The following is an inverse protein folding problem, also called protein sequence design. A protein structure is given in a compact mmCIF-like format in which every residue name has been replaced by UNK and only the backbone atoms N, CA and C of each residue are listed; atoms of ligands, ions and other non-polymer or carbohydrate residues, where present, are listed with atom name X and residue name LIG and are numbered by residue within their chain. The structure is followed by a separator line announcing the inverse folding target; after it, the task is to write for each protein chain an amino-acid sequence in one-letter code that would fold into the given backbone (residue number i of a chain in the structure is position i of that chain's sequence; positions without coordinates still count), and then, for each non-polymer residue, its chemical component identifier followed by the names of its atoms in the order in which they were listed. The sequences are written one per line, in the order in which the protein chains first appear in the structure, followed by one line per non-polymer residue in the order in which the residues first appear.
data_IF_396596136324
#
_entry.id   IF_396596136324
#
_cell.length_a   1.000
_cell.length_b   1.000
_cell.length_c   1.000
_cell.angle_alpha   90.00
_cell.angle_beta   90.00
_cell.angle_gamma   90.00
#
_symmetry.space_group_name_H-M   'P 1'
#
loop_
_entity.id
_entity.type
_entity.pdbx_description
1 polymer ?
#
# COMPACT_ATOMS: atom_id res chain seq x y z
N UNK A 1 16.32 5.61 -25.23
CA UNK A 1 15.93 5.82 -23.79
C UNK A 1 14.23 5.81 -24.35
N UNK A 2 13.52 5.98 -23.36
CA UNK A 2 11.92 5.82 -23.33
C UNK A 2 11.73 7.18 -22.96
N UNK A 3 10.70 7.62 -23.85
CA UNK A 3 10.34 9.11 -23.51
C UNK A 3 9.27 9.24 -22.17
N UNK A 4 9.55 10.07 -21.01
CA UNK A 4 9.12 10.61 -20.00
C UNK A 4 8.20 11.28 -20.70
N UNK A 5 6.99 11.07 -20.45
CA UNK A 5 5.62 11.61 -20.93
C UNK A 5 5.78 13.06 -19.83
N UNK A 6 6.06 14.28 -20.31
CA UNK A 6 5.56 15.71 -19.75
C UNK A 6 4.63 15.70 -19.64
N UNK A 7 3.74 15.68 -18.61
CA UNK A 7 2.66 16.09 -18.28
C UNK A 7 1.92 17.40 -18.23
N UNK A 8 3.04 18.42 -18.48
CA UNK A 8 2.88 19.73 -18.12
C UNK A 8 2.48 20.34 -19.55
N UNK A 9 2.68 19.45 -20.74
CA UNK A 9 2.32 19.93 -22.15
C UNK A 9 1.05 19.63 -22.55
N UNK A 10 -0.30 20.08 -22.72
CA UNK A 10 -1.37 19.62 -23.54
C UNK A 10 -3.12 19.88 -22.09
N UNK A 11 -4.06 19.45 -22.52
CA UNK A 11 -5.05 19.62 -22.04
C UNK A 11 -5.29 18.74 -20.67
N UNK A 12 -5.09 19.97 -19.74
CA UNK A 12 -5.41 18.93 -18.12
C UNK A 12 -5.90 17.86 -18.01
N UNK A 13 -7.60 18.26 -18.43
CA UNK A 13 -8.68 17.26 -18.16
C UNK A 13 -8.48 16.26 -18.87
N UNK A 14 -8.13 16.17 -20.14
CA UNK A 14 -7.75 14.74 -20.69
C UNK A 14 -6.20 13.66 -19.95
N UNK A 15 -5.07 14.32 -19.42
CA UNK A 15 -4.48 13.85 -19.03
C UNK A 15 -4.52 13.41 -17.58
N UNK A 16 -5.63 14.39 -16.90
CA UNK A 16 -5.91 13.55 -15.35
C UNK A 16 -6.84 12.41 -15.58
N UNK A 17 -7.68 12.60 -16.56
CA UNK A 17 -8.91 11.25 -16.49
C UNK A 17 -7.93 9.92 -17.28
N UNK A 18 -7.10 9.92 -18.40
CA UNK A 18 -6.00 9.07 -18.55
C UNK A 18 -5.65 8.15 -16.97
N UNK A 19 -4.82 9.32 -16.59
CA UNK A 19 -4.12 8.84 -15.53
C UNK A 19 -5.01 7.99 -14.72
N UNK A 20 -6.33 8.86 -14.01
CA UNK A 20 -6.87 8.61 -12.70
C UNK A 20 -7.32 6.93 -13.63
N UNK A 21 -8.16 6.77 -14.47
CA UNK A 21 -9.31 5.97 -15.16
C UNK A 21 -8.39 4.62 -14.77
N UNK A 22 -7.32 4.22 -15.11
CA UNK A 22 -6.87 2.96 -14.63
C UNK A 22 -6.58 2.60 -13.18
N UNK A 23 -6.36 3.85 -12.59
CA UNK A 23 -5.95 3.69 -11.30
C UNK A 23 -7.43 3.82 -10.57
N UNK A 24 -8.39 4.13 -10.52
CA UNK A 24 -10.19 3.23 -10.38
C UNK A 24 -10.45 2.25 -10.66
N UNK A 25 -10.16 1.64 -11.79
CA UNK A 25 -10.33 0.80 -11.89
C UNK A 25 -9.32 -0.34 -11.39
N UNK A 26 -8.11 -0.38 -10.97
CA UNK A 26 -6.97 -0.87 -10.07
C UNK A 26 -7.98 -0.92 -8.61
N UNK A 27 -8.56 -0.32 -7.71
CA UNK A 27 -9.04 0.42 -6.93
C UNK A 27 -10.37 -0.41 -6.69
N UNK A 28 -11.38 -0.20 -7.92
CA UNK A 28 -12.67 -1.28 -7.79
C UNK A 28 -11.76 -2.79 -7.76
N UNK A 29 -11.18 -3.30 -9.01
CA UNK A 29 -10.95 -4.81 -8.80
C UNK A 29 -10.16 -4.74 -7.06
N UNK A 30 -9.80 -4.36 -6.94
CA UNK A 30 -9.06 -4.64 -5.19
C UNK A 30 -10.24 -4.57 -4.58
N UNK A 31 -11.45 -3.77 -4.23
CA UNK A 31 -12.35 -3.93 -3.73
C UNK A 31 -13.54 -5.22 -3.87
N UNK A 32 -13.66 -5.12 -4.91
CA UNK A 32 -14.50 -6.55 -5.78
C UNK A 32 -13.34 -7.54 -5.06
N UNK A 33 -12.38 -8.02 -4.77
CA UNK A 33 -11.62 -8.86 -4.38
C UNK A 33 -11.77 -9.33 -3.01
N UNK A 34 -11.82 -7.97 -1.98
CA UNK A 34 -11.95 -8.00 -0.59
C UNK A 34 -13.59 -8.61 -0.70
N UNK A 35 -14.08 -8.02 -1.43
CA UNK A 35 -15.73 -8.73 -1.09
C UNK A 35 -16.40 -9.75 -1.20
N UNK A 36 -15.79 -10.41 -2.66
CA UNK A 36 -15.38 -12.03 -2.59
C UNK A 36 -14.91 -12.95 -1.75
N UNK A 37 -13.97 -12.04 -1.14
CA UNK A 37 -13.12 -13.25 -0.22
C UNK A 37 -13.88 -13.47 0.84
N UNK A 38 -14.68 -12.39 1.81
CA UNK A 38 -15.76 -11.71 2.85
C UNK A 38 -16.68 -13.25 2.54
N UNK A 39 -17.12 -13.28 0.98
CA UNK A 39 -17.87 -14.06 0.61
C UNK A 39 -17.78 -15.48 0.39
N UNK A 40 -16.65 -16.13 0.47
CA UNK A 40 -16.41 -17.27 0.36
C UNK A 40 -16.00 -17.72 2.31
N UNK A 41 -15.49 -17.14 2.60
CA UNK A 41 -15.07 -17.25 4.32
C UNK A 41 -16.57 -17.30 5.13
N UNK A 42 -17.58 -16.34 4.89
CA UNK A 42 -18.73 -16.30 4.84
C UNK A 42 -19.13 -17.96 4.65
N UNK A 43 -19.14 -18.46 3.92
CA UNK A 43 -19.95 -19.74 3.35
C UNK A 43 -19.09 -20.58 4.54
N UNK A 44 -17.81 -20.68 5.21
CA UNK A 44 -16.98 -21.62 6.38
C UNK A 44 -17.90 -21.68 7.69
N UNK A 45 -19.06 -20.50 8.11
CA UNK A 45 -20.12 -20.43 8.86
C UNK A 45 -19.15 -19.12 9.57
N UNK A 46 -20.08 -18.43 10.69
CA UNK A 46 -20.20 -17.30 11.52
C UNK A 46 -19.03 -16.90 12.54
N UNK A 47 -18.93 -18.32 12.89
CA UNK A 47 -17.06 -18.00 13.39
C UNK A 47 -15.77 -17.63 12.50
N UNK A 48 -16.13 -18.18 11.49
CA UNK A 48 -15.18 -18.43 10.51
C UNK A 48 -14.96 -16.47 10.18
N UNK A 49 -16.12 -15.74 9.63
CA UNK A 49 -15.94 -14.40 9.34
C UNK A 49 -15.63 -13.83 10.64
N UNK A 50 -15.95 -13.68 11.70
CA UNK A 50 -15.51 -12.98 12.91
C UNK A 50 -14.33 -13.18 13.44
N UNK A 51 -13.64 -14.23 13.10
CA UNK A 51 -12.19 -14.64 13.15
C UNK A 51 -11.24 -13.36 11.93
N UNK A 52 -11.89 -13.84 10.87
CA UNK A 52 -11.08 -13.03 9.96
C UNK A 52 -11.61 -11.34 9.73
N UNK A 53 -12.59 -11.47 10.65
CA UNK A 53 -12.76 -9.45 10.85
C UNK A 53 -11.94 -9.42 11.61
N UNK A 54 -11.06 -10.33 12.75
CA UNK A 54 -10.42 -9.58 14.09
C UNK A 54 -8.70 -9.75 13.13
N UNK A 55 -8.60 -10.75 12.32
CA UNK A 55 -7.58 -10.82 11.80
C UNK A 55 -7.03 -9.52 10.85
N UNK A 56 -8.35 -9.15 10.09
CA UNK A 56 -8.34 -8.41 8.92
C UNK A 56 -8.21 -7.03 9.79
N UNK A 57 -8.17 -6.47 10.84
CA UNK A 57 -7.88 -5.30 11.51
C UNK A 57 -6.54 -4.98 11.46
N UNK A 58 -6.02 -6.60 12.20
CA UNK A 58 -4.13 -6.33 12.27
C UNK A 58 -3.83 -6.50 11.09
N UNK A 59 -4.27 -6.93 9.94
CA UNK A 59 -3.67 -6.65 8.54
C UNK A 59 -4.03 -5.43 8.12
N UNK A 60 -5.16 -4.56 8.61
CA UNK A 60 -4.73 -3.41 7.85
C UNK A 60 -4.07 -2.39 8.40
N UNK A 61 -3.77 -2.75 10.29
CA UNK A 61 -3.08 -1.67 10.60
C UNK A 61 -1.28 -2.69 10.28
N UNK A 62 -1.22 -3.37 9.77
CA UNK A 62 0.31 -3.96 9.30
C UNK A 62 0.20 -2.93 7.79
N UNK A 63 -0.93 -3.14 6.98
CA UNK A 63 -0.45 -2.67 5.80
C UNK A 63 -0.37 -1.12 5.90
N UNK A 64 -0.95 -0.40 6.92
CA UNK A 64 -1.18 1.42 7.08
C UNK A 64 0.25 1.38 7.65
N UNK A 65 1.52 0.49 8.00
CA UNK A 65 2.55 1.11 8.35
C UNK A 65 4.05 1.03 6.97
N UNK A 66 3.03 -0.30 5.97
CA UNK A 66 3.51 -0.09 4.77
C UNK A 66 3.50 0.70 4.19
N UNK A 67 1.53 1.60 3.94
CA UNK A 67 1.58 2.31 3.17
C UNK A 67 2.50 3.71 3.73
N UNK A 68 2.69 4.40 4.76
CA UNK A 68 3.23 5.22 4.89
C UNK A 68 4.32 5.42 4.31
N UNK A 69 5.62 4.45 4.07
CA UNK A 69 6.39 4.17 3.48
C UNK A 69 6.29 4.54 1.75
N UNK A 70 5.33 3.85 1.21
CA UNK A 70 5.19 4.21 0.09
C UNK A 70 4.48 5.30 -0.29
N UNK A 71 3.82 6.04 0.19
CA UNK A 71 3.41 7.42 0.25
C UNK A 71 4.38 8.29 0.10
N UNK A 72 5.59 8.08 0.86
CA UNK A 72 6.34 8.95 0.96
C UNK A 72 7.59 8.50 0.12
N UNK A 73 7.79 7.62 -0.85
CA UNK A 73 8.71 7.16 -2.14
C UNK A 73 7.63 7.87 -2.94
N UNK A 74 6.44 7.77 -3.32
CA UNK A 74 5.50 8.47 -4.66
C UNK A 74 5.79 9.76 -4.65
N UNK A 75 5.10 10.91 -3.54
CA UNK A 75 5.30 11.76 -3.37
C UNK A 75 6.88 12.62 -3.58
N UNK A 76 8.16 12.10 -2.85
CA UNK A 76 9.28 12.46 -2.97
C UNK A 76 9.97 12.15 -4.66
N UNK A 77 9.62 11.14 -5.30
CA UNK A 77 9.90 10.67 -6.04
C UNK A 77 8.92 11.81 -7.49
N UNK A 78 7.70 11.89 -7.32
CA UNK A 78 6.68 12.57 -8.28
C UNK A 78 7.29 13.65 -8.52
N UNK A 79 7.32 14.70 -7.15
CA UNK A 79 7.93 15.88 -6.89
C UNK A 79 9.48 16.19 -7.77
N UNK A 80 10.25 15.15 -7.61
CA UNK A 80 11.67 15.22 -8.05
C UNK A 80 11.43 15.27 -9.60
N UNK A 81 10.68 14.07 -10.11
CA UNK A 81 10.59 13.69 -11.83
C UNK A 81 9.24 14.85 -12.51
N UNK A 82 8.98 15.40 -11.17
CA UNK A 82 8.25 17.03 -12.24
C UNK A 82 9.09 17.91 -12.12
N UNK A 83 9.72 18.43 -11.35
CA UNK A 83 10.68 19.30 -11.10
C UNK A 83 11.97 18.91 -12.47
N UNK A 84 11.96 17.93 -13.02
CA UNK A 84 13.04 17.34 -14.22
C UNK A 84 14.56 17.06 -13.40
N UNK A 85 14.47 17.32 -12.34
CA UNK A 85 15.69 16.95 -11.13
C UNK A 85 15.79 15.16 -11.14
N UNK A 86 16.44 14.12 -12.38
CA UNK A 86 16.00 12.85 -12.70
C UNK A 86 17.35 12.55 -11.43
N UNK A 87 18.09 12.32 -11.17
CA UNK A 87 18.84 12.82 -10.66
C UNK A 87 19.16 12.54 -9.16
N UNK A 88 17.93 13.31 -8.48
CA UNK A 88 17.19 13.41 -7.08
C UNK A 88 16.04 12.00 -7.18
N UNK A 89 15.13 12.22 -8.26
CA UNK A 89 14.56 11.08 -8.30
C UNK A 89 14.99 9.59 -7.43
N UNK A 90 15.91 9.47 -8.63
CA UNK A 90 16.93 7.95 -8.62
C UNK A 90 17.48 7.94 -6.83
N UNK A 91 18.06 8.93 -6.27
CA UNK A 91 18.72 9.25 -5.27
C UNK A 91 17.41 8.92 -3.73
N UNK A 92 16.21 9.77 -4.29
CA UNK A 92 15.19 9.35 -3.32
C UNK A 92 14.64 7.83 -3.56
N UNK A 93 14.66 7.37 -4.82
CA UNK A 93 14.09 6.05 -4.80
C UNK A 93 15.29 4.99 -4.29
N UNK A 94 16.43 5.31 -4.03
CA UNK A 94 17.46 4.09 -3.42
C UNK A 94 17.14 4.43 -2.00
N UNK A 95 17.14 5.58 -1.29
CA UNK A 95 17.02 5.73 -0.37
C UNK A 95 15.42 5.23 0.71
N UNK A 96 14.26 5.39 -0.32
CA UNK A 96 13.41 5.14 0.39
C UNK A 96 12.94 3.71 0.13
N UNK A 97 13.63 3.23 -0.73
CA UNK A 97 13.57 1.29 -0.94
C UNK A 97 14.95 0.85 -0.09
N UNK A 98 16.00 1.24 0.90
CA UNK A 98 16.52 1.33 1.58
C UNK A 98 15.88 1.50 3.34
N UNK A 99 15.18 2.49 3.21
CA UNK A 99 14.08 2.93 4.28
C UNK A 99 13.17 1.78 4.60
N UNK A 100 12.50 1.15 3.30
CA UNK A 100 11.17 0.42 3.58
C UNK A 100 11.69 -0.57 3.66
N UNK A 101 13.15 -1.44 3.37
CA UNK A 101 13.56 -2.68 3.53
C UNK A 101 14.19 -2.95 5.22
N UNK A 102 14.58 -1.78 5.89
CA UNK A 102 14.82 -1.49 7.50
C UNK A 102 13.80 -1.70 8.17
N UNK A 103 13.00 -0.43 8.03
CA UNK A 103 11.27 -0.99 8.86
C UNK A 103 10.87 -2.13 8.48
N UNK A 104 10.86 -2.73 7.53
CA UNK A 104 9.96 -4.22 7.39
C UNK A 104 10.51 -5.00 8.28
N UNK A 105 12.21 -5.45 8.18
CA UNK A 105 12.70 -5.99 9.09
C UNK A 105 12.80 -5.84 10.77
N UNK A 106 12.02 -4.50 10.95
CA UNK A 106 12.32 -4.16 12.32
C UNK A 106 10.47 -4.36 12.50
N UNK A 107 9.31 -4.00 11.93
CA UNK A 107 8.02 -4.55 11.55
C UNK A 107 8.41 -6.15 12.20
N UNK A 108 8.38 -6.73 10.80
CA UNK A 108 8.76 -8.30 11.00
C UNK A 108 9.42 -8.96 12.14
N UNK A 109 10.60 -8.71 12.52
CA UNK A 109 11.27 -8.95 14.04
C UNK A 109 10.05 -8.23 15.08
N UNK A 110 9.49 -7.43 15.17
CA UNK A 110 9.18 -6.92 16.17
C UNK A 110 7.22 -8.10 16.09
N UNK A 111 6.96 -8.11 15.11
CA UNK A 111 5.53 -9.06 15.24
C UNK A 111 6.54 -10.60 15.40
N UNK A 112 7.71 -11.06 15.41
CA UNK A 112 7.87 -12.15 15.05
C UNK A 112 8.27 -12.83 17.20
N UNK A 113 8.97 -11.75 17.81
CA UNK A 113 8.94 -11.95 18.92
C UNK A 113 8.15 -11.32 20.18
N UNK A 114 6.85 -10.46 19.51
CA UNK A 114 5.69 -10.55 20.81
C UNK A 114 4.50 -10.94 19.48
N UNK A 115 4.13 -11.91 19.55
CA UNK A 115 3.15 -12.57 18.98
C UNK A 115 2.08 -12.39 19.97
N UNK A 116 2.21 -13.10 21.36
CA UNK A 116 1.52 -12.95 22.78
C UNK A 116 0.97 -11.62 22.82
N UNK A 117 1.85 -10.24 22.41
CA UNK A 117 1.17 -8.81 23.13
C UNK A 117 0.12 -8.68 22.00
N UNK A 118 0.04 -9.16 21.02
CA UNK A 118 -0.55 -8.11 19.43
C UNK A 118 -1.63 -9.40 19.55
N UNK A 119 -1.44 -10.87 19.83
CA UNK A 119 -2.90 -11.50 20.08
C UNK A 119 -3.50 -11.08 21.61
N UNK A 120 -2.73 -11.15 22.55
CA UNK A 120 -3.54 -10.94 23.40
C UNK A 120 -4.35 -9.04 23.82
N UNK A 121 -3.60 -8.33 22.49
CA UNK A 121 -4.45 -6.77 22.52
C UNK A 121 -5.76 -7.10 21.66
N UNK A 122 -5.75 -8.03 20.92
CA UNK A 122 -7.13 -8.25 20.40
C UNK A 122 -8.12 -9.41 20.93
N UNK A 123 -7.48 -9.82 22.39
CA UNK A 123 -8.32 -10.91 23.35
C UNK A 123 -8.96 -12.27 22.52
N UNK A 124 -7.73 -12.78 21.42
CA UNK A 124 -8.32 -13.96 20.47
C UNK A 124 -7.90 -14.74 21.59
N UNK A 125 -8.80 -15.04 22.57
CA UNK A 125 -8.71 -16.29 23.20
C UNK A 125 -9.76 -17.05 22.81
#
# INVERSE_FOLDING_TARGET
MPAIRDFTQGGIFRQLITLAMPLMAVSFIQMTYNMVDIIWIGRLGSKSVAAVGTVGMLMWMMNSFALLSKVSAEVSIGQSIGAKRLDKAMLYASHTTTIAIISGLVFATFFFLFPQLVLSFFRLE
#
